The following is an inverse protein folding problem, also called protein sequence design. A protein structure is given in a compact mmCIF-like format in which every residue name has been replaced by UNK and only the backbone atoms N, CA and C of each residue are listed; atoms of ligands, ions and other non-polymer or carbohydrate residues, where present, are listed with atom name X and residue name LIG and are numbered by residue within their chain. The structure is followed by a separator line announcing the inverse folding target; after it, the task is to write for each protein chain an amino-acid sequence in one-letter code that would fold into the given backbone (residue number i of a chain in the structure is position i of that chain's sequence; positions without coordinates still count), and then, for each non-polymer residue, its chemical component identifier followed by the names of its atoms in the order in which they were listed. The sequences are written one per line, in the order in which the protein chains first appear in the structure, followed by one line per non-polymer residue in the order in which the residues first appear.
data_IF_775291935208
#
_entry.id   IF_775291935208
#
_cell.length_a   1.000
_cell.length_b   1.000
_cell.length_c   1.000
_cell.angle_alpha   90.00
_cell.angle_beta   90.00
_cell.angle_gamma   90.00
#
_symmetry.space_group_name_H-M   'P 1'
#
loop_
_entity.id
_entity.type
_entity.pdbx_description
1 polymer ?
#
# COMPACT_ATOMS: atom_id res chain seq x y z
N UNK A 1 24.77 17.82 14.90
CA UNK A 1 23.86 17.47 14.08
C UNK A 1 25.05 18.12 13.01
N UNK A 2 24.87 17.25 11.78
CA UNK A 2 26.09 17.55 10.44
C UNK A 2 25.60 18.71 9.34
N UNK A 3 26.42 19.29 9.61
CA UNK A 3 26.45 20.62 8.43
C UNK A 3 25.51 20.57 7.07
N UNK A 4 24.71 21.32 6.24
CA UNK A 4 24.12 21.05 5.11
C UNK A 4 24.93 20.14 4.12
N UNK A 5 26.11 20.62 4.04
CA UNK A 5 27.07 19.47 2.83
C UNK A 5 27.53 18.29 3.45
N UNK A 6 27.31 18.10 4.72
CA UNK A 6 27.11 16.74 5.19
C UNK A 6 26.01 16.04 5.12
N UNK A 7 24.79 15.99 4.82
CA UNK A 7 23.63 15.55 4.45
C UNK A 7 23.53 15.63 3.67
N UNK A 8 23.69 15.92 2.05
CA UNK A 8 24.01 16.12 1.25
C UNK A 8 24.89 14.53 0.77
N UNK A 9 26.03 14.86 1.10
CA UNK A 9 26.48 13.95 0.82
C UNK A 9 25.93 12.04 1.90
N UNK A 10 25.40 12.14 2.50
CA UNK A 10 24.94 11.07 3.55
C UNK A 10 23.72 10.81 2.70
N UNK A 11 23.14 11.67 1.45
CA UNK A 11 22.28 11.46 1.35
C UNK A 11 22.20 10.49 -0.19
N UNK A 12 23.49 11.02 -1.09
CA UNK A 12 23.78 10.52 -2.15
C UNK A 12 24.76 9.46 -1.48
N UNK A 13 25.62 8.87 -0.57
CA UNK A 13 25.89 7.71 -0.23
C UNK A 13 24.70 6.86 0.04
N UNK A 14 23.60 6.88 0.60
CA UNK A 14 22.26 6.21 1.28
C UNK A 14 21.78 5.60 -0.33
N UNK A 15 20.97 6.76 -1.26
CA UNK A 15 20.63 6.52 -2.54
C UNK A 15 21.84 5.68 -3.00
N UNK A 16 22.83 5.87 -3.28
CA UNK A 16 23.90 4.68 -4.40
C UNK A 16 23.87 3.73 -3.58
N UNK A 17 23.58 3.55 -2.20
CA UNK A 17 23.78 2.33 -1.66
C UNK A 17 22.97 1.32 -2.09
N UNK A 18 21.74 2.42 -1.83
CA UNK A 18 20.40 1.25 -2.04
C UNK A 18 20.57 1.08 -3.86
N UNK A 19 20.63 1.85 -4.53
CA UNK A 19 20.35 1.77 -5.94
C UNK A 19 21.20 0.57 -6.27
N UNK A 20 22.60 0.38 -5.61
CA UNK A 20 23.65 -0.82 -5.49
C UNK A 20 23.07 -2.00 -5.49
N UNK A 21 22.41 -1.98 -4.30
CA UNK A 21 21.85 -2.97 -3.46
C UNK A 21 20.66 -3.47 -4.22
N UNK A 22 19.70 -2.73 -4.86
CA UNK A 22 18.04 -2.96 -6.04
C UNK A 22 18.98 -3.73 -6.98
N UNK A 23 20.38 -3.04 -7.42
CA UNK A 23 20.84 -3.58 -8.87
C UNK A 23 21.35 -4.79 -8.52
N UNK A 24 22.20 -5.32 -7.75
CA UNK A 24 22.68 -5.74 -7.10
C UNK A 24 22.90 -7.72 -6.38
N UNK A 25 21.67 -7.51 -5.56
CA UNK A 25 20.86 -8.16 -4.91
C UNK A 25 20.04 -9.30 -5.67
N UNK A 26 20.24 -10.65 -5.78
CA UNK A 26 19.80 -11.65 -6.50
C UNK A 26 18.15 -11.60 -5.97
N UNK A 27 17.31 -10.96 -6.17
CA UNK A 27 16.09 -11.25 -6.23
C UNK A 27 14.91 -10.13 -7.37
N UNK A 28 15.68 -10.08 -8.28
CA UNK A 28 15.03 -9.30 -9.38
C UNK A 28 13.90 -10.76 -10.31
N UNK A 29 12.84 -11.04 -9.92
CA UNK A 29 12.21 -11.82 -10.42
C UNK A 29 11.39 -11.52 -12.15
N UNK A 30 11.92 -10.93 -12.49
CA UNK A 30 11.92 -10.69 -14.18
C UNK A 30 10.32 -9.99 -14.17
N UNK A 31 10.08 -9.07 -13.61
CA UNK A 31 8.74 -9.24 -13.63
C UNK A 31 7.43 -10.34 -14.16
N UNK A 32 8.05 -11.21 -13.49
CA UNK A 32 7.19 -12.47 -13.78
C UNK A 32 5.41 -12.00 -14.00
N UNK A 33 5.18 -11.44 -12.65
CA UNK A 33 3.48 -11.25 -12.61
C UNK A 33 3.24 -10.42 -13.87
N UNK A 34 3.65 -9.54 -13.96
CA UNK A 34 2.77 -8.59 -14.62
C UNK A 34 3.27 -9.19 -16.27
N UNK A 35 4.22 -10.35 -16.48
CA UNK A 35 4.69 -11.06 -17.36
C UNK A 35 3.08 -12.30 -17.90
N UNK A 36 2.85 -12.69 -16.40
CA UNK A 36 1.16 -13.54 -16.20
C UNK A 36 0.63 -12.39 -16.86
N UNK A 37 0.36 -11.51 -16.37
CA UNK A 37 -0.85 -11.09 -16.61
C UNK A 37 -1.00 -9.83 -18.45
N UNK A 38 0.43 -9.59 -18.88
CA UNK A 38 0.22 -9.78 -19.86
C UNK A 38 -0.21 -10.36 -20.97
N UNK A 39 0.57 -12.15 -21.02
CA UNK A 39 0.39 -12.66 -21.64
C UNK A 39 -0.95 -13.32 -21.38
N UNK A 40 -1.66 -13.15 -20.29
CA UNK A 40 -2.95 -13.48 -20.35
C UNK A 40 -4.07 -12.78 -20.91
N UNK A 41 -3.82 -11.40 -20.97
CA UNK A 41 -4.99 -10.44 -21.39
C UNK A 41 -4.13 -10.68 -22.89
N UNK A 42 -3.05 -10.25 -23.48
CA UNK A 42 -2.69 -10.80 -24.99
C UNK A 42 -3.43 -11.93 -25.35
N UNK A 43 -3.58 -13.07 -24.67
CA UNK A 43 -4.10 -13.87 -25.21
C UNK A 43 -5.53 -14.25 -25.55
N UNK A 44 -6.10 -13.47 -24.75
CA UNK A 44 -7.56 -13.23 -24.31
C UNK A 44 -8.14 -12.40 -25.12
N UNK A 45 -7.60 -11.22 -25.65
CA UNK A 45 -7.75 -10.14 -26.62
C UNK A 45 -7.95 -10.52 -27.82
N UNK A 46 -6.33 -11.20 -28.34
CA UNK A 46 -5.80 -11.54 -29.35
C UNK A 46 -5.85 -12.66 -30.76
N UNK A 47 -6.20 -13.77 -29.50
CA UNK A 47 -6.17 -15.05 -29.71
C UNK A 47 -7.82 -15.65 -29.15
N UNK A 48 -8.67 -14.99 -28.74
CA UNK A 48 -10.10 -16.04 -28.51
C UNK A 48 -9.39 -17.09 -27.47
N UNK A 49 -9.21 -16.64 -26.53
CA UNK A 49 -8.36 -17.32 -25.30
C UNK A 49 -9.24 -17.21 -24.44
N UNK A 50 -9.70 -18.11 -23.43
CA UNK A 50 -10.08 -17.50 -22.58
C UNK A 50 -9.15 -17.33 -21.14
N UNK A 51 -9.73 -15.91 -20.29
CA UNK A 51 -8.19 -15.35 -19.51
C UNK A 51 -8.40 -16.27 -18.43
N UNK A 52 -8.72 -17.21 -17.98
CA UNK A 52 -8.51 -18.33 -16.83
C UNK A 52 -7.70 -19.19 -17.08
N UNK A 53 -7.70 -20.06 -18.72
CA UNK A 53 -7.37 -20.61 -19.36
C UNK A 53 -5.31 -20.35 -19.53
N UNK A 54 -5.43 -19.35 -19.59
CA UNK A 54 -4.10 -18.89 -19.48
C UNK A 54 -2.89 -19.33 -18.74
N UNK A 55 -1.57 -19.75 -19.46
CA UNK A 55 -0.47 -20.38 -18.58
C UNK A 55 -0.02 -20.00 -18.86
N UNK A 56 0.71 -18.85 -18.33
CA UNK A 56 3.00 -18.81 -18.62
C UNK A 56 3.27 -20.05 -18.80
N UNK A 57 4.25 -19.52 -20.39
CA UNK A 57 4.97 -20.50 -20.84
C UNK A 57 6.21 -21.39 -19.74
N UNK A 58 6.21 -22.90 -19.52
CA UNK A 58 7.19 -23.17 -18.67
C UNK A 58 6.67 -23.29 -17.37
N UNK A 59 5.46 -22.98 -17.04
CA UNK A 59 5.21 -23.13 -15.68
C UNK A 59 3.09 -23.53 -15.53
N UNK A 60 3.26 -23.43 -14.50
CA UNK A 60 1.70 -23.74 -14.03
C UNK A 60 0.73 -22.32 -13.70
N UNK A 61 1.32 -21.58 -14.05
CA UNK A 61 1.23 -20.06 -12.88
C UNK A 61 0.10 -19.14 -14.18
N UNK A 62 -0.70 -19.19 -13.78
CA UNK A 62 -2.00 -17.69 -15.30
C UNK A 62 -2.93 -16.98 -14.46
N UNK A 63 -3.73 -15.88 -14.76
CA UNK A 63 -4.52 -14.93 -14.06
C UNK A 63 -5.29 -15.49 -12.50
N UNK A 64 -5.03 -14.86 -12.07
CA UNK A 64 -5.91 -15.27 -10.35
C UNK A 64 -6.86 -14.04 -9.90
N UNK A 65 -6.72 -12.95 -10.46
CA UNK A 65 -7.49 -11.63 -9.70
C UNK A 65 -8.99 -11.89 -10.70
N UNK A 66 -10.19 -11.52 -10.10
CA UNK A 66 -11.15 -11.46 -10.02
C UNK A 66 -11.28 -10.67 -11.68
N UNK A 67 -12.61 -10.64 -12.58
CA UNK A 67 -12.61 -10.32 -14.05
C UNK A 67 -12.48 -8.88 -14.08
N UNK A 68 -13.33 -8.14 -13.09
CA UNK A 68 -12.63 -6.41 -12.85
C UNK A 68 -11.20 -6.27 -12.84
N UNK A 69 -10.03 -7.00 -12.68
CA UNK A 69 -8.87 -6.32 -12.55
C UNK A 69 -8.65 -6.74 -14.28
N UNK A 70 -8.98 -8.21 -14.99
CA UNK A 70 -8.66 -8.27 -16.15
C UNK A 70 -9.22 -7.28 -16.88
N UNK A 71 -10.17 -6.64 -17.20
CA UNK A 71 -10.75 -5.55 -17.74
C UNK A 71 -10.11 -4.46 -17.36
N UNK A 72 -8.98 -4.07 -16.00
CA UNK A 72 -8.66 -3.20 -15.68
C UNK A 72 -7.21 -3.19 -16.29
N UNK A 73 -6.61 -4.19 -16.91
CA UNK A 73 -5.54 -4.53 -17.64
C UNK A 73 -5.77 -4.47 -18.96
N UNK A 74 -6.77 -4.49 -19.35
CA UNK A 74 -7.00 -4.81 -21.27
C UNK A 74 -5.49 -3.87 -21.67
N UNK A 75 -5.75 -2.17 -21.05
CA UNK A 75 -5.03 -1.67 -21.88
C UNK A 75 -3.73 -2.15 -22.21
N UNK A 76 -2.93 -2.93 -21.50
CA UNK A 76 -1.76 -3.59 -21.67
C UNK A 76 -1.63 -4.71 -22.99
N UNK A 77 -2.80 -5.27 -23.95
CA UNK A 77 -2.94 -5.41 -24.84
C UNK A 77 -2.46 -4.89 -26.37
N UNK A 78 -3.02 -3.62 -26.06
CA UNK A 78 -2.59 -2.15 -26.44
C UNK A 78 -0.54 -1.99 -26.87
N UNK A 79 -0.43 -1.95 -26.05
CA UNK A 79 1.34 -1.67 -26.04
C UNK A 79 2.49 -3.18 -26.23
N UNK A 80 3.52 -2.13 -26.44
CA UNK A 80 5.11 -3.01 -26.24
C UNK A 80 5.13 -3.85 -24.51
N UNK A 81 5.83 -4.69 -24.92
CA UNK A 81 6.19 -5.34 -23.56
C UNK A 81 6.91 -3.99 -22.60
N UNK A 82 7.85 -3.72 -23.10
CA UNK A 82 8.57 -2.55 -22.44
C UNK A 82 7.97 -1.52 -22.06
N UNK A 83 6.73 -0.91 -22.78
CA UNK A 83 5.92 -0.19 -22.39
C UNK A 83 4.68 -0.38 -21.05
N UNK A 84 4.62 -2.16 -21.29
CA UNK A 84 3.45 -2.16 -19.93
C UNK A 84 3.91 -2.06 -18.90
N UNK A 85 5.72 -2.91 -18.69
CA UNK A 85 6.40 -2.74 -17.61
C UNK A 85 6.93 -1.48 -17.20
N UNK A 86 6.84 -0.03 -18.12
CA UNK A 86 7.14 1.04 -17.64
C UNK A 86 5.62 1.60 -16.85
N UNK A 87 4.77 1.45 -17.43
CA UNK A 87 3.45 1.68 -17.04
C UNK A 87 3.09 1.10 -15.39
N UNK A 88 3.44 -0.21 -15.11
CA UNK A 88 3.30 -0.62 -14.30
C UNK A 88 4.39 -0.14 -13.33
N UNK A 89 5.46 -0.06 -13.09
CA UNK A 89 6.73 0.43 -12.85
C UNK A 89 5.96 2.25 -12.36
N UNK A 90 5.78 2.80 -13.40
CA UNK A 90 5.42 4.44 -13.15
C UNK A 90 4.11 4.05 -12.02
N UNK A 91 2.78 3.25 -12.54
CA UNK A 91 2.06 3.56 -11.48
C UNK A 91 2.43 2.60 -10.02
N UNK A 92 3.18 2.07 -9.74
CA UNK A 92 4.04 1.48 -8.51
C UNK A 92 4.43 2.66 -7.91
N UNK A 93 5.42 3.42 -8.40
CA UNK A 93 6.01 4.70 -7.91
C UNK A 93 4.76 5.45 -7.38
N UNK A 94 4.19 5.61 -8.23
CA UNK A 94 3.19 7.01 -7.93
C UNK A 94 2.41 6.44 -6.80
N UNK A 95 1.70 4.78 -6.39
CA UNK A 95 1.05 4.76 -5.91
C UNK A 95 2.16 4.62 -4.01
N UNK A 96 3.32 4.51 -4.29
CA UNK A 96 4.59 4.24 -3.24
C UNK A 96 4.61 5.74 -2.36
N UNK A 97 4.80 6.90 -3.40
CA UNK A 97 4.48 8.22 -3.17
C UNK A 97 3.33 8.55 -2.54
N UNK A 98 2.26 8.13 -2.59
CA UNK A 98 1.28 8.38 -1.98
C UNK A 98 0.97 8.07 -0.95
N UNK A 99 1.18 6.73 -0.74
CA UNK A 99 1.24 5.85 0.43
C UNK A 99 1.80 6.53 1.52
N UNK A 100 3.70 6.74 1.06
CA UNK A 100 4.42 7.12 2.19
C UNK A 100 4.51 8.67 2.40
N UNK A 101 3.49 9.65 1.48
CA UNK A 101 2.71 10.76 2.05
C UNK A 101 1.97 10.98 2.83
N UNK A 102 0.82 9.58 2.98
CA UNK A 102 -0.34 10.14 3.60
C UNK A 102 -0.21 9.11 4.79
N UNK A 103 0.79 7.97 4.92
CA UNK A 103 1.53 7.10 5.94
C UNK A 103 2.28 8.45 7.42
N UNK A 104 3.36 8.66 6.58
CA UNK A 104 4.10 9.10 7.44
C UNK A 104 4.46 10.90 7.25
N UNK A 105 3.82 11.79 6.60
CA UNK A 105 3.62 13.09 6.39
C UNK A 105 3.13 14.04 7.30
N UNK A 106 2.12 13.45 8.57
CA UNK A 106 1.87 13.78 9.34
C UNK A 106 3.24 13.85 10.17
N UNK A 107 4.06 13.07 10.76
CA UNK A 107 4.85 12.54 11.40
C UNK A 107 6.26 13.35 11.29
N UNK A 108 6.56 13.04 9.47
CA UNK A 108 7.88 14.13 8.97
C UNK A 108 7.41 15.44 9.32
N UNK A 109 6.46 15.93 9.16
CA UNK A 109 5.85 17.62 9.94
C UNK A 109 6.01 17.99 10.97
N UNK A 110 5.59 17.58 11.95
CA UNK A 110 5.69 17.16 13.44
C UNK A 110 7.03 17.36 13.76
N UNK A 111 8.21 16.39 13.69
CA UNK A 111 9.01 16.21 14.35
C UNK A 111 9.92 17.30 13.49
N UNK A 112 9.38 18.35 13.00
CA UNK A 112 10.79 19.19 12.24
C UNK A 112 11.42 18.73 11.92
N UNK A 113 11.61 17.37 11.13
CA UNK A 113 12.33 16.68 10.20
C UNK A 113 13.00 17.83 9.26
N UNK A 114 14.07 17.85 8.76
CA UNK A 114 14.59 18.63 7.60
C UNK A 114 13.59 18.09 6.31
N UNK A 115 12.33 18.72 5.64
CA UNK A 115 11.57 17.53 4.90
C UNK A 115 12.81 16.68 3.96
N UNK A 116 13.17 17.18 3.10
CA UNK A 116 13.58 16.57 1.89
C UNK A 116 14.60 15.21 2.46
N UNK A 117 16.03 15.64 3.68
CA UNK A 117 16.31 14.51 3.91
C UNK A 117 16.15 13.47 4.48
N UNK A 118 14.67 13.69 5.38
CA UNK A 118 13.77 12.59 5.43
C UNK A 118 13.31 11.72 4.85
N UNK A 119 12.82 12.28 3.97
CA UNK A 119 12.19 11.50 2.14
C UNK A 119 12.80 11.21 1.67
N UNK A 120 14.42 11.09 1.53
CA UNK A 120 15.30 10.50 1.18
C UNK A 120 15.49 9.01 2.26
N UNK A 121 15.89 9.12 3.53
CA UNK A 121 16.33 8.10 4.04
C UNK A 121 15.01 7.18 4.43
N UNK A 122 13.26 8.03 4.35
CA UNK A 122 12.36 7.02 3.86
C UNK A 122 12.09 6.75 2.98
N UNK A 123 12.62 6.96 1.63
CA UNK A 123 12.62 6.40 -0.01
C UNK A 123 13.47 5.48 0.53
N UNK A 124 14.68 5.59 0.55
CA UNK A 124 15.81 4.22 0.60
C UNK A 124 15.07 2.99 1.39
N UNK A 125 15.15 3.00 2.67
CA UNK A 125 14.17 2.39 3.67
C UNK A 125 12.69 1.76 2.73
N UNK A 126 12.32 2.83 2.28
CA UNK A 126 10.75 1.53 2.01
C UNK A 126 11.53 0.74 0.52
N UNK A 127 12.58 1.36 -0.04
CA UNK A 127 12.90 0.40 -0.94
C UNK A 127 13.77 -1.02 -1.19
N UNK A 128 14.32 -0.80 0.43
CA UNK A 128 14.59 -2.06 0.57
C UNK A 128 13.95 -2.85 1.21
N UNK A 129 12.87 -2.42 2.16
CA UNK A 129 11.47 -3.24 2.56
C UNK A 129 11.35 -4.53 1.50
N UNK A 130 11.56 -5.57 1.69
CA UNK A 130 11.54 -6.73 0.96
C UNK A 130 9.55 -6.78 0.16
N UNK A 131 8.85 -6.96 0.64
CA UNK A 131 7.63 -7.13 0.28
C UNK A 131 7.46 -5.75 -0.74
N UNK A 132 8.20 -4.71 -0.61
CA UNK A 132 8.26 -3.72 -1.29
C UNK A 132 9.19 -4.12 -3.00
N UNK A 133 10.03 -4.06 -2.55
CA UNK A 133 11.20 -4.53 -3.55
C UNK A 133 10.63 -5.91 -4.47
N UNK A 134 10.20 -7.06 -4.01
CA UNK A 134 9.22 -8.06 -4.48
C UNK A 134 7.82 -7.32 -5.56
N UNK A 135 7.45 -6.61 -4.84
CA UNK A 135 6.39 -6.32 -5.79
C UNK A 135 6.90 -5.61 -6.38
N UNK A 136 7.53 -4.67 -6.46
CA UNK A 136 8.46 -3.54 -8.14
C UNK A 136 8.85 -4.93 -8.87
N UNK A 137 9.71 -6.05 -8.53
CA UNK A 137 10.08 -7.06 -9.46
C UNK A 137 9.61 -8.21 -9.69
N UNK A 138 8.56 -8.52 -9.25
CA UNK A 138 7.02 -9.26 -9.89
C UNK A 138 6.28 -8.31 -10.92
N UNK A 139 6.55 -7.24 -10.72
CA UNK A 139 5.30 -6.05 -11.64
C UNK A 139 3.85 -5.99 -10.65
N UNK A 140 3.92 -6.35 -9.36
CA UNK A 140 2.26 -6.50 -8.16
C UNK A 140 1.71 -5.03 -8.82
N UNK A 141 0.34 -5.61 -8.11
CA UNK A 141 -0.30 -4.01 -8.14
C UNK A 141 -0.49 -3.66 -6.55
N UNK A 142 -0.29 -4.45 -5.69
CA UNK A 142 -0.65 -4.76 -4.44
C UNK A 142 -0.38 -2.98 -3.23
N UNK A 143 0.33 -2.30 -4.04
CA UNK A 143 0.57 -0.53 -3.50
C UNK A 143 -0.24 0.15 -3.57
N UNK A 144 -1.02 -0.33 -5.35
CA UNK A 144 -2.22 0.35 -5.59
C UNK A 144 -3.24 0.25 -4.78
N UNK A 145 -3.50 -0.79 -4.67
CA UNK A 145 -4.36 -1.35 -3.24
C UNK A 145 -4.54 -1.07 -2.07
N UNK A 146 -3.20 -0.96 -1.73
CA UNK A 146 -2.89 -0.09 -0.37
C UNK A 146 -3.06 1.56 -0.57
N UNK A 147 -2.94 1.73 -1.44
CA UNK A 147 -3.52 3.58 -1.78
C UNK A 147 -4.88 4.00 -2.38
N UNK A 148 -5.62 2.84 -2.84
CA UNK A 148 -6.86 3.08 -2.71
C UNK A 148 -7.75 3.32 -1.53
N UNK A 149 -7.17 2.15 -0.91
CA UNK A 149 -7.82 1.76 0.87
C UNK A 149 -7.05 2.91 1.78
N UNK A 150 -5.88 3.47 1.79
CA UNK A 150 -5.31 4.81 2.42
C UNK A 150 -5.88 6.16 1.82
N UNK A 151 -6.41 6.22 0.65
CA UNK A 151 -7.47 6.90 0.02
C UNK A 151 -8.72 7.83 1.17
N UNK A 152 -9.28 6.09 1.17
CA UNK A 152 -10.55 6.07 2.40
C UNK A 152 -10.20 6.58 3.43
N UNK A 153 -9.17 6.03 3.68
CA UNK A 153 -8.77 5.84 5.31
C UNK A 153 -8.63 7.70 5.66
N UNK A 154 -7.98 8.23 4.58
CA UNK A 154 -7.66 10.46 4.43
C UNK A 154 -9.30 10.33 4.20
N UNK A 155 -9.89 10.19 3.50
CA UNK A 155 -11.26 10.64 3.21
C UNK A 155 -12.20 10.67 4.82
N UNK A 156 -11.88 9.79 5.18
CA UNK A 156 -12.34 9.65 6.68
C UNK A 156 -12.06 10.05 7.81
N UNK A 157 -10.59 10.31 7.93
CA UNK A 157 -9.76 11.60 8.74
C UNK A 157 -9.98 12.96 8.65
N UNK A 158 -10.67 13.36 7.40
CA UNK A 158 -10.40 15.00 6.58
C UNK A 158 -11.88 15.13 6.83
N UNK A 159 -13.09 14.54 7.10
CA UNK A 159 -14.49 15.15 7.40
C UNK A 159 -15.38 14.70 6.25
N UNK A 160 -15.01 14.24 4.77
CA UNK A 160 -15.04 13.82 3.43
C UNK A 160 -15.38 12.42 3.41
N UNK A 161 -15.71 11.80 4.52
CA UNK A 161 -16.10 10.84 4.61
C UNK A 161 -17.43 10.06 4.10
N UNK A 162 -18.21 11.13 3.02
CA UNK A 162 -19.35 10.79 2.02
C UNK A 162 -18.95 10.17 1.12
N UNK A 163 -17.67 10.03 0.07
CA UNK A 163 -17.13 9.27 -0.48
C UNK A 163 -16.07 7.66 -0.16
N UNK A 164 -15.51 8.03 0.95
CA UNK A 164 -14.99 7.38 1.56
C UNK A 164 -15.55 5.72 1.41
N UNK A 165 -14.89 4.79 0.68
CA UNK A 165 -15.41 3.36 0.26
C UNK A 165 -15.24 3.36 -1.04
N UNK A 166 -15.08 4.10 -1.82
CA UNK A 166 -15.00 3.78 -3.30
C UNK A 166 -13.61 3.32 -3.21
N UNK A 167 -12.97 3.76 -3.12
CA UNK A 167 -11.05 3.00 -2.64
C UNK A 167 -11.08 1.33 -2.62
N UNK A 168 -11.90 1.51 -1.16
CA UNK A 168 -11.81 0.03 -0.80
C UNK A 168 -12.50 -0.89 -1.48
N UNK A 169 -13.78 -0.17 -2.02
CA UNK A 169 -14.51 -1.08 -3.32
C UNK A 169 -13.74 -1.83 -4.42
N UNK A 170 -13.01 -0.48 -4.80
CA UNK A 170 -12.23 -0.65 -6.28
C UNK A 170 -11.17 -1.67 -5.89
N UNK A 171 -10.51 -1.55 -4.74
CA UNK A 171 -9.63 -2.56 -4.16
C UNK A 171 -9.81 -3.93 -3.95
N UNK A 172 -11.00 -4.50 -3.51
CA UNK A 172 -12.06 -5.47 -3.46
C UNK A 172 -12.36 -5.68 -4.54
N UNK A 173 -12.85 -5.37 -5.77
CA UNK A 173 -13.28 -5.43 -6.89
C UNK A 173 -11.98 -5.93 -7.80
N UNK A 174 -10.49 -5.25 -7.83
CA UNK A 174 -9.59 -5.67 -8.46
C UNK A 174 -8.47 -7.23 -7.73
N UNK A 175 -9.23 -7.09 -6.34
CA UNK A 175 -8.18 -8.39 -5.47
C UNK A 175 -9.25 -8.76 -4.45
N UNK A 176 -9.96 -9.68 -3.86
CA UNK A 176 -10.94 -9.72 -2.40
C UNK A 176 -10.41 -9.34 -1.48
N UNK A 177 -8.90 -9.76 -1.24
CA UNK A 177 -8.15 -9.32 0.21
C UNK A 177 -8.65 -8.20 1.17
N UNK A 178 -8.83 -6.83 0.18
CA UNK A 178 -9.37 -6.07 0.91
C UNK A 178 -10.59 -5.78 1.40
N UNK A 179 -11.45 -6.79 1.01
CA UNK A 179 -13.09 -6.72 1.68
C UNK A 179 -13.15 -6.88 2.74
N UNK A 180 -11.74 -7.56 3.77
CA UNK A 180 -11.62 -7.10 5.14
C UNK A 180 -11.80 -5.86 5.46
N UNK A 181 -11.20 -4.91 4.81
CA UNK A 181 -11.91 -3.69 4.78
C UNK A 181 -13.38 -2.84 5.00
N UNK A 182 -14.15 -3.79 4.41
CA UNK A 182 -15.37 -3.38 4.47
C UNK A 182 -16.39 -4.13 5.45
N UNK A 183 -15.35 -4.76 6.00
CA UNK A 183 -15.76 -5.65 7.23
C UNK A 183 -15.25 -4.39 8.47
N UNK A 184 -14.14 -3.83 8.20
CA UNK A 184 -13.79 -3.17 9.11
C UNK A 184 -14.48 -1.81 9.43
N UNK A 185 -15.32 -1.49 8.06
CA UNK A 185 -16.49 -0.13 8.10
C UNK A 185 -17.59 -0.80 8.76
N UNK A 186 -18.07 -1.57 8.72
CA UNK A 186 -19.12 -2.31 9.29
C UNK A 186 -19.19 -2.84 10.88
N UNK A 187 -18.00 -3.44 11.57
CA UNK A 187 -17.45 -3.50 12.88
C UNK A 187 -17.59 -2.37 13.85
N UNK A 188 -16.76 -1.34 12.67
CA UNK A 188 -17.09 0.15 13.70
C UNK A 188 -18.55 1.04 13.39
N UNK A 189 -18.96 0.63 13.09
CA UNK A 189 -20.44 1.20 12.55
C UNK A 189 -20.47 2.27 11.18
N UNK A 190 -19.51 2.20 10.81
CA UNK A 190 -19.22 3.60 9.41
C UNK A 190 -20.21 2.51 7.98
N UNK A 191 -21.41 2.08 8.85
CA UNK A 191 -22.20 1.41 8.09
C UNK A 191 -22.47 1.69 6.51
N UNK A 192 -22.54 3.67 6.21
CA UNK A 192 -22.50 4.38 4.86
C UNK A 192 -21.17 3.84 3.97
N UNK A 193 -20.46 3.89 4.81
CA UNK A 193 -18.92 3.64 3.70
C UNK A 193 -18.81 2.48 3.51
N UNK A 194 -19.60 1.66 4.72
CA UNK A 194 -19.35 0.13 4.28
C UNK A 194 -20.63 0.01 3.11
N UNK A 195 -21.58 0.21 2.77
CA UNK A 195 -22.34 0.35 1.41
C UNK A 195 -22.19 0.79 0.57
N UNK A 196 -21.06 2.06 0.65
CA UNK A 196 -20.40 2.49 -0.74
C UNK A 196 -19.31 1.85 -1.21
N UNK A 197 -18.42 0.88 -0.24
CA UNK A 197 -17.26 0.31 -0.63
C UNK A 197 -18.03 -0.99 -1.22
N UNK A 198 -19.34 -1.65 -0.57
CA UNK A 198 -20.24 -2.54 -1.13
C UNK A 198 -20.36 -2.50 -2.72
N UNK A 199 -21.47 -1.71 -2.81
CA UNK A 199 -21.51 -0.70 -3.77
C UNK A 199 -21.19 -0.74 -4.85
N UNK A 200 -19.86 0.02 -4.87
CA UNK A 200 -18.90 0.54 -5.57
C UNK A 200 -18.38 -1.20 -6.22
N UNK A 201 -17.59 -1.75 -4.87
CA UNK A 201 -17.09 -3.46 -5.37
C UNK A 201 -18.14 -3.98 -6.53
N UNK A 202 -19.67 -4.48 -5.97
CA UNK A 202 -20.28 -4.97 -6.97
C UNK A 202 -20.90 -4.25 -8.21
N UNK A 203 -20.81 -2.88 -8.57
CA UNK A 203 -20.59 -2.10 -9.71
C UNK A 203 -19.34 -2.60 -10.63
N UNK A 204 -18.30 -2.71 -9.88
CA UNK A 204 -17.04 -3.02 -10.53
C UNK A 204 -17.38 -4.30 -11.12
N UNK A 205 -17.58 -5.18 -10.34
CA UNK A 205 -17.91 -6.51 -11.06
C UNK A 205 -18.76 -6.56 -11.57
N UNK A 206 -19.93 -6.27 -11.52
CA UNK A 206 -21.32 -6.53 -12.64
C UNK A 206 -20.88 -5.54 -14.11
N UNK A 207 -19.76 -4.50 -13.99
CA UNK A 207 -19.49 -4.00 -15.49
C UNK A 207 -18.67 -5.10 -16.04
N UNK A 208 -17.47 -5.81 -15.20
CA UNK A 208 -16.71 -6.85 -15.31
C UNK A 208 -17.90 -8.29 -16.49
N UNK A 209 -18.85 -8.83 -15.69
CA UNK A 209 -19.88 -9.55 -16.08
C UNK A 209 -20.60 -9.14 -17.03
N UNK A 210 -20.76 -7.90 -17.20
CA UNK A 210 -21.12 -7.10 -18.35
C UNK A 210 -20.30 -7.19 -19.99
N UNK A 211 -18.66 -6.91 -19.59
CA UNK A 211 -18.17 -7.02 -20.33
C UNK A 211 -18.03 -8.57 -20.75
N UNK A 212 -17.60 -9.71 -19.91
CA UNK A 212 -17.14 -10.75 -20.36
C UNK A 212 -18.05 -11.80 -19.42
N UNK A 213 -19.34 -12.19 -19.77
CA UNK A 213 -19.77 -13.43 -18.78
C UNK A 213 -19.40 -14.18 -18.44
N UNK A 214 -18.75 -15.06 -19.17
CA UNK A 214 -17.75 -16.19 -19.60
C UNK A 214 -17.08 -16.46 -18.29
N UNK A 215 -15.95 -15.26 -18.40
CA UNK A 215 -14.53 -15.44 -17.49
C UNK A 215 -15.54 -14.80 -16.25
N UNK A 216 -16.47 -14.46 -15.96
CA UNK A 216 -17.30 -14.18 -14.58
C UNK A 216 -17.74 -15.30 -14.09
N UNK A 217 -18.31 -15.91 -15.03
CA UNK A 217 -19.25 -17.27 -14.60
C UNK A 217 -17.76 -18.42 -13.81
N UNK A 218 -16.60 -18.28 -15.23
CA UNK A 218 -15.64 -19.25 -14.28
C UNK A 218 -14.89 -18.70 -13.47
N UNK A 219 -14.89 -17.75 -12.93
CA UNK A 219 -14.05 -16.90 -11.85
C UNK A 219 -14.95 -17.09 -10.99
N UNK A 220 -16.11 -17.21 -10.51
CA UNK A 220 -17.28 -17.29 -9.32
C UNK A 220 -17.17 -18.41 -9.09
N UNK A 221 -17.52 -19.55 -9.88
CA UNK A 221 -17.68 -21.08 -10.12
C UNK A 221 -16.35 -21.92 -10.19
N UNK A 222 -15.35 -21.99 -10.34
CA UNK A 222 -14.41 -22.56 -10.61
C UNK A 222 -12.94 -21.65 -9.99
N UNK A 223 -12.55 -20.90 -10.70
CA UNK A 223 -10.93 -20.06 -10.03
C UNK A 223 -10.69 -19.58 -8.89
N UNK A 224 -11.81 -19.27 -8.25
CA UNK A 224 -12.08 -18.84 -7.18
C UNK A 224 -11.54 -19.64 -5.87
N UNK A 225 -12.22 -21.13 -5.79
CA UNK A 225 -12.58 -22.40 -5.32
C UNK A 225 -11.31 -23.01 -5.49
N UNK A 226 -10.81 -23.18 -6.70
CA UNK A 226 -9.39 -23.91 -7.05
C UNK A 226 -7.82 -22.94 -6.35
N UNK A 227 -7.84 -23.19 -5.37
CA UNK A 227 -6.35 -22.13 -4.63
C UNK A 227 -5.36 -23.18 -5.22
N UNK A 228 -5.06 -24.57 -5.82
CA UNK A 228 -3.96 -24.52 -6.66
C UNK A 228 -3.36 -23.63 -7.09
N UNK A 229 -4.09 -23.26 -7.85
CA UNK A 229 -3.73 -22.46 -9.68
C UNK A 229 -3.17 -21.06 -8.89
N UNK A 230 -3.28 -21.00 -7.94
CA UNK A 230 -2.45 -19.66 -6.83
C UNK A 230 -1.13 -19.83 -6.87
N UNK A 231 -1.19 -21.27 -6.31
CA UNK A 231 0.52 -21.78 -6.19
C UNK A 231 0.64 -22.92 -4.96
N UNK A 232 1.80 -23.42 -4.53
CA UNK A 232 1.92 -24.42 -3.45
C UNK A 232 1.58 -24.06 -2.18
N UNK A 233 0.58 -23.78 -1.47
CA UNK A 233 -0.13 -23.50 -0.29
C UNK A 233 1.34 -24.00 0.80
N UNK A 234 2.01 -25.10 0.73
CA UNK A 234 3.28 -25.30 2.11
C UNK A 234 4.64 -24.63 1.26
N UNK A 235 4.56 -23.51 0.23
CA UNK A 235 5.79 -22.76 -0.17
C UNK A 235 5.64 -21.84 0.94
N UNK A 236 7.41 -21.94 0.93
CA UNK A 236 7.89 -20.94 1.73
C UNK A 236 7.52 -19.66 2.00
N UNK A 237 7.30 -18.77 0.37
CA UNK A 237 6.69 -17.78 0.58
C UNK A 237 5.41 -16.91 1.20
N UNK A 238 4.44 -18.74 0.93
CA UNK A 238 3.17 -18.01 1.61
C UNK A 238 3.12 -17.82 3.39
N UNK A 239 3.55 -16.62 3.83
CA UNK A 239 3.30 -16.12 5.03
C UNK A 239 1.52 -15.96 5.37
N UNK A 240 0.97 -16.79 5.49
CA UNK A 240 -0.58 -17.07 5.69
C UNK A 240 -0.78 -18.42 7.03
N UNK A 241 -1.40 -17.98 8.18
CA UNK A 241 -1.72 -19.05 8.41
C UNK A 241 -2.19 -20.20 7.99
N UNK A 242 -2.61 -20.09 6.82
CA UNK A 242 -2.54 -21.74 5.75
C UNK A 242 -1.40 -22.03 5.90
N UNK A 243 -0.82 -21.35 5.19
CA UNK A 243 0.84 -21.67 4.79
C UNK A 243 1.29 -22.17 6.18
N UNK A 244 1.12 -21.47 7.20
CA UNK A 244 1.94 -22.14 8.70
C UNK A 244 1.62 -23.86 8.28
N UNK A 245 0.03 -23.56 8.84
CA UNK A 245 -0.78 -25.26 8.43
C UNK A 245 -0.48 -25.99 7.17
N UNK A 246 0.11 -25.99 6.13
CA UNK A 246 0.20 -26.51 5.47
C UNK A 246 1.28 -27.17 5.64
N UNK A 247 2.65 -26.07 6.21
CA UNK A 247 4.11 -27.00 6.25
C UNK A 247 3.91 -27.92 7.33
N UNK A 248 3.04 -27.48 8.74
CA UNK A 248 2.92 -28.48 9.58
C UNK A 248 2.64 -29.96 9.10
N UNK A 249 1.45 -29.95 8.59
CA UNK A 249 1.01 -31.06 8.24
C UNK A 249 0.37 -31.05 6.93
N UNK A 250 1.11 -31.41 5.74
CA UNK A 250 1.09 -31.28 4.38
C UNK A 250 0.33 -32.37 4.15
N UNK A 251 -0.24 -33.93 5.14
CA UNK A 251 -1.12 -34.27 4.29
C UNK A 251 -2.68 -34.49 4.42
N UNK A 252 -2.89 -33.25 6.13
CA UNK A 252 -4.05 -33.02 6.32
C UNK A 252 -4.11 -31.65 6.23
N UNK A 253 -4.47 -30.75 5.29
CA UNK A 253 -4.65 -29.28 6.07
C UNK A 253 -6.56 -29.61 6.03
N UNK A 254 -7.01 -30.28 6.92
CA UNK A 254 -8.14 -29.87 7.42
C UNK A 254 -8.71 -28.61 6.92
N UNK A 255 -9.60 -27.75 6.33
CA UNK A 255 -9.97 -26.55 6.13
C UNK A 255 -10.59 -26.35 7.29
N UNK A 256 -10.99 -27.24 7.79
CA UNK A 256 -11.79 -26.53 9.50
C UNK A 256 -10.95 -25.99 10.45
N UNK A 257 -9.67 -26.92 10.77
CA UNK A 257 -8.65 -25.74 11.35
C UNK A 257 -8.15 -24.47 10.81
N UNK A 258 -8.02 -24.10 10.00
CA UNK A 258 -7.69 -23.33 9.42
C UNK A 258 -8.84 -22.15 9.47
N UNK A 259 -10.32 -22.41 9.35
CA UNK A 259 -11.17 -22.01 9.42
C UNK A 259 -11.41 -21.23 10.81
N UNK A 260 -10.89 -22.81 12.07
CA UNK A 260 -10.54 -22.13 13.10
C UNK A 260 -9.65 -21.11 13.27
N UNK A 261 -8.36 -21.55 13.23
CA UNK A 261 -7.40 -20.26 13.53
C UNK A 261 -8.01 -19.32 12.46
N UNK A 262 -8.73 -18.73 11.38
CA UNK A 262 -8.67 -17.71 10.91
C UNK A 262 -9.83 -16.87 11.52
N UNK A 263 -11.01 -17.46 12.38
CA UNK A 263 -11.73 -17.39 13.29
C UNK A 263 -11.00 -16.42 14.36
N UNK A 264 -10.48 -16.93 14.82
CA UNK A 264 -9.37 -16.55 15.75
C UNK A 264 -9.00 -15.56 15.54
N UNK A 265 -8.04 -15.26 14.55
CA UNK A 265 -7.64 -13.96 14.17
C UNK A 265 -8.50 -12.85 13.77
N UNK A 266 -9.65 -13.51 13.09
CA UNK A 266 -10.65 -12.43 12.87
C UNK A 266 -11.05 -11.78 14.05
N UNK A 267 -11.65 -12.86 15.27
CA UNK A 267 -11.83 -12.18 16.32
C UNK A 267 -11.00 -11.26 17.12
N UNK A 268 -10.22 -11.49 17.16
CA UNK A 268 -8.79 -10.62 17.79
C UNK A 268 -8.44 -9.30 16.98
N UNK A 269 -8.80 -9.45 15.48
CA UNK A 269 -8.74 -8.64 14.90
C UNK A 269 -9.79 -7.43 15.05
N UNK A 270 -11.35 -7.98 15.39
CA UNK A 270 -12.35 -7.24 15.67
C UNK A 270 -12.69 -6.53 17.15
N UNK A 271 -11.58 -7.34 18.08
CA UNK A 271 -11.37 -6.71 19.10
C UNK A 271 -11.05 -5.31 18.80
N UNK A 272 -9.75 -5.45 18.28
CA UNK A 272 -8.27 -4.58 18.38
C UNK A 272 -8.80 -3.67 17.67
N UNK A 273 -9.42 -4.10 16.48
CA UNK A 273 -10.08 -2.77 15.78
C UNK A 273 -11.17 -1.44 16.09
N UNK A 274 -12.08 -2.38 16.51
CA UNK A 274 -13.15 -1.21 18.01
C UNK A 274 -12.50 -0.80 19.05
N UNK A 275 -11.71 -1.46 19.32
CA UNK A 275 -10.59 -0.91 20.61
C UNK A 275 -9.69 0.41 19.92
N UNK A 276 -9.18 0.37 18.63
CA UNK A 276 -8.46 1.49 17.94
C UNK A 276 -9.61 2.59 17.88
N UNK A 277 -10.64 1.96 17.05
CA UNK A 277 -11.68 3.26 17.02
C UNK A 277 -12.10 4.12 18.15
N UNK A 278 -12.37 3.15 19.29
CA UNK A 278 -12.76 3.84 20.41
C UNK A 278 -11.55 4.91 21.21
N UNK A 279 -10.40 4.52 20.83
CA UNK A 279 -9.38 5.33 21.22
C UNK A 279 -9.10 6.68 20.02
N UNK A 280 -9.94 6.60 18.98
CA UNK A 280 -9.70 7.71 18.52
C UNK A 280 -8.49 7.54 16.96
N UNK A 281 -7.76 6.27 17.17
CA UNK A 281 -6.72 6.09 16.07
C UNK A 281 -7.11 4.82 14.97
N UNK A 282 -7.84 5.19 14.31
CA UNK A 282 -8.47 5.32 12.56
C UNK A 282 -6.86 4.26 12.54
N UNK A 283 -5.63 4.87 12.11
CA UNK A 283 -4.67 3.96 11.25
C UNK A 283 -4.32 3.07 12.01
N UNK A 284 -4.09 2.67 13.28
CA UNK A 284 -4.30 1.49 13.96
C UNK A 284 -5.93 0.51 13.69
N UNK A 285 -6.34 0.80 13.29
CA UNK A 285 -7.73 0.31 12.96
C UNK A 285 -7.55 0.09 11.56
N UNK A 286 -7.03 0.82 10.51
CA UNK A 286 -6.68 0.44 9.39
C UNK A 286 -5.41 -0.64 8.98
N UNK A 287 -4.13 -0.61 9.77
CA UNK A 287 -3.00 -1.33 9.81
C UNK A 287 -3.54 -2.75 10.69
N UNK A 288 -3.66 -2.47 11.53
CA UNK A 288 -4.59 -4.09 12.02
C UNK A 288 -5.39 -4.53 10.95
N UNK A 289 -6.15 -4.11 10.23
CA UNK A 289 -7.32 -4.96 9.38
C UNK A 289 -6.22 -4.98 8.13
N UNK A 290 -5.31 -4.55 7.71
CA UNK A 290 -3.73 -5.13 6.56
C UNK A 290 -3.52 -6.30 7.29
N UNK A 291 -2.99 -6.14 8.62
CA UNK A 291 -2.24 -7.20 8.96
C UNK A 291 -3.16 -8.42 9.21
N UNK A 292 -4.44 -8.68 9.42
CA UNK A 292 -5.59 -9.55 9.52
C UNK A 292 -5.75 -10.19 7.97
N UNK A 293 -6.37 -9.04 7.08
CA UNK A 293 -6.11 -9.36 5.61
C UNK A 293 -5.21 -10.78 5.55
N UNK A 294 -3.74 -10.54 5.40
CA UNK A 294 -2.68 -11.17 5.26
C UNK A 294 -2.71 -12.64 5.86
N UNK A 295 -3.14 -12.62 7.40
CA UNK A 295 -3.25 -13.87 7.99
C UNK A 295 -4.50 -14.74 7.71
N UNK A 296 -5.50 -14.08 7.63
CA UNK A 296 -6.48 -14.90 7.03
C UNK A 296 -6.72 -15.54 5.60
N UNK A 297 -5.64 -14.89 4.99
CA UNK A 297 -5.80 -15.22 3.44
C UNK A 297 -5.33 -16.53 3.37
N UNK A 298 -5.88 -17.83 2.20
CA UNK A 298 -5.34 -18.87 2.06
C UNK A 298 -3.80 -18.78 1.31
N UNK A 299 -3.42 -17.81 0.91
CA UNK A 299 -2.13 -17.34 0.30
C UNK A 299 -1.89 -16.09 0.32
N UNK A 300 -0.50 -16.05 1.03
CA UNK A 300 -0.25 -14.70 1.57
C UNK A 300 1.48 -14.58 1.12
N UNK A 301 1.86 -14.19 -0.30
CA UNK A 301 3.06 -14.05 -0.80
C UNK A 301 3.86 -13.19 0.04
N UNK A 302 5.37 -13.06 -0.08
CA UNK A 302 6.25 -12.04 0.82
C UNK A 302 5.80 -10.60 0.15
N UNK A 303 5.53 -10.53 -1.24
CA UNK A 303 5.00 -9.28 -1.64
C UNK A 303 3.50 -8.36 -1.52
N UNK A 304 2.52 -9.52 -0.66
CA UNK A 304 1.45 -9.26 -0.45
C UNK A 304 1.79 -8.15 1.36
N UNK A 305 2.95 -8.39 2.41
CA UNK A 305 2.97 -8.22 3.14
C UNK A 305 3.50 -6.59 3.01
N UNK A 306 3.32 -5.75 2.10
CA UNK A 306 3.20 -4.06 1.98
C UNK A 306 2.20 -4.02 2.58
N UNK A 307 1.09 -4.87 3.21
CA UNK A 307 -0.11 -4.72 3.93
C UNK A 307 0.52 -4.46 5.74
N UNK A 308 1.52 -4.54 5.85
CA UNK A 308 2.68 -4.33 7.09
C UNK A 308 3.04 -3.31 7.05
N UNK A 309 3.15 -2.35 6.61
CA UNK A 309 3.95 -0.92 6.88
C UNK A 309 2.98 -0.02 7.22
N UNK A 310 1.59 -0.41 6.95
CA UNK A 310 1.07 0.83 7.99
C UNK A 310 1.15 0.70 9.39
N UNK A 311 1.13 -1.00 9.98
CA UNK A 311 1.65 -1.18 11.34
C UNK A 311 2.73 -0.72 11.90
N UNK A 312 3.81 -1.14 11.25
CA UNK A 312 5.70 -0.51 10.86
C UNK A 312 5.65 0.87 11.15
N UNK A 313 4.62 1.98 10.59
CA UNK A 313 4.55 3.13 10.48
C UNK A 313 3.74 3.87 12.08
N UNK A 314 2.67 3.11 12.25
CA UNK A 314 2.06 3.05 13.92
C UNK A 314 2.86 3.16 14.99
N UNK A 315 3.81 1.73 14.98
CA UNK A 315 4.78 1.66 15.78
C UNK A 315 5.62 2.39 15.90
N UNK A 316 6.54 3.08 14.69
CA UNK A 316 7.53 4.25 14.52
C UNK A 316 7.10 5.55 15.07
N UNK A 317 5.92 5.92 14.75
CA UNK A 317 4.62 7.26 14.70
C UNK A 317 4.53 7.49 16.72
N UNK A 318 3.66 5.96 17.02
CA UNK A 318 3.91 5.96 18.71
C UNK A 318 5.04 6.03 19.34
N UNK A 319 6.39 5.65 18.71
CA UNK A 319 7.99 5.50 19.64
C UNK A 319 8.38 7.21 19.61
N UNK A 320 7.87 7.74 18.35
CA UNK A 320 9.15 9.33 18.17
C UNK A 320 8.22 10.55 19.24
N UNK A 321 6.92 9.89 19.40
CA UNK A 321 6.34 10.92 20.30
C UNK A 321 6.92 10.78 21.48
N UNK A 322 6.83 12.60 22.28
CA UNK A 322 7.33 12.57 23.71
C UNK A 322 6.59 12.78 24.78
N UNK A 323 5.94 11.79 24.68
CA UNK A 323 5.43 11.01 26.52
C UNK A 323 6.49 10.73 27.38
N UNK A 324 6.41 11.34 28.38
CA UNK A 324 7.39 10.85 29.81
C UNK A 324 7.84 9.26 30.07
N UNK A 325 7.27 8.37 28.88
CA UNK A 325 7.71 7.36 28.83
C UNK A 325 9.75 6.93 27.69
N UNK A 326 10.23 7.77 27.87
CA UNK A 326 11.68 7.34 27.31
C UNK A 326 12.14 6.33 27.12
N UNK A 327 12.19 5.48 28.30
CA UNK A 327 12.64 3.92 28.24
C UNK A 327 11.81 3.26 26.93
N UNK A 328 10.99 3.50 27.34
CA UNK A 328 9.37 2.91 26.48
C UNK A 328 9.77 2.89 25.29
N UNK A 329 9.77 4.13 24.76
CA UNK A 329 10.20 4.80 22.88
C UNK A 329 11.31 4.36 22.30
N UNK A 330 12.70 4.26 23.59
CA UNK A 330 13.68 3.42 23.44
C UNK A 330 13.61 1.83 22.54
N UNK A 331 12.54 1.04 23.41
CA UNK A 331 12.59 -0.29 22.83
C UNK A 331 11.22 -0.39 21.78
N UNK A 332 10.23 0.34 21.88
CA UNK A 332 9.91 0.37 20.72
C UNK A 332 10.43 1.10 19.31
N UNK A 333 11.02 1.56 19.25
CA UNK A 333 12.20 1.96 17.98
C UNK A 333 13.28 0.91 18.19
N UNK A 334 13.34 0.24 19.04
CA UNK A 334 14.34 -0.98 18.77
C UNK A 334 13.92 -2.05 18.56
N UNK A 335 12.88 -2.47 18.63
CA UNK A 335 11.45 -3.15 18.17
C UNK A 335 11.30 -2.62 16.83
N UNK A 336 10.84 -2.03 16.28
CA UNK A 336 10.46 -1.55 15.26
C UNK A 336 11.74 -1.69 14.42
N UNK A 337 13.01 -1.57 14.54
CA UNK A 337 14.16 -1.75 14.00
C UNK A 337 14.96 -3.14 13.24
N UNK A 338 14.39 -4.46 14.71
CA UNK A 338 14.71 -5.23 14.76
C UNK A 338 13.30 -6.17 13.61
N UNK A 339 12.01 -5.82 14.12
CA UNK A 339 11.16 -6.47 12.57
C UNK A 339 11.38 -5.37 11.31
N UNK A 340 11.40 -4.58 11.03
CA UNK A 340 11.64 -3.98 10.18
C UNK A 340 13.27 -4.90 9.06
N UNK A 341 14.37 -5.08 10.16
CA UNK A 341 15.69 -5.64 9.56
C UNK A 341 14.91 -7.16 9.28
N UNK A 342 14.25 -7.64 10.20
CA UNK A 342 13.90 -9.00 9.71
C UNK A 342 12.99 -9.45 8.39
N UNK A 343 12.20 -8.61 8.26
CA UNK A 343 11.22 -8.34 7.03
C UNK A 343 12.23 -8.09 5.86
N UNK A 344 13.38 -7.13 6.14
CA UNK A 344 13.75 -6.76 5.22
C UNK A 344 15.11 -8.25 4.77
N UNK A 345 15.25 -8.73 5.59
CA UNK A 345 16.77 -10.12 5.65
C UNK A 345 16.49 -11.37 4.51
N UNK A 346 15.20 -11.19 3.56
CA UNK A 346 14.92 -12.51 3.59
C UNK A 346 14.75 -14.31 4.20
N UNK A 347 15.28 -13.93 5.45
CA UNK A 347 15.10 -14.86 6.10
C UNK A 347 14.54 -16.10 5.79
N UNK A 348 12.81 -16.30 5.70
CA UNK A 348 12.76 -17.16 5.43
C UNK A 348 12.59 -18.18 4.15
N UNK A 349 13.45 -16.78 3.22
CA UNK A 349 14.03 -18.47 1.83
C UNK A 349 15.24 -19.31 2.81
N UNK A 350 16.04 -19.19 3.46
CA UNK A 350 16.82 -20.46 3.90
C UNK A 350 15.96 -21.52 4.14
N UNK A 351 14.38 -21.74 3.96
CA UNK A 351 13.83 -22.92 4.39
C UNK A 351 12.94 -22.96 3.10
N UNK A 352 13.62 -22.56 2.01
CA UNK A 352 12.92 -22.68 0.41
C UNK A 352 13.25 -24.32 -0.06
N UNK A 353 14.04 -24.77 0.06
CA UNK A 353 14.37 -26.55 0.25
C UNK A 353 14.03 -27.18 0.89
N UNK A 354 14.06 -27.37 2.27
CA UNK A 354 13.47 -27.83 3.63
C UNK A 354 12.61 -26.80 4.47
N UNK A 355 11.81 -27.22 4.62
CA UNK A 355 10.93 -26.57 5.16
C UNK A 355 9.98 -27.49 6.40
N UNK A 356 10.78 -28.63 6.84
CA UNK A 356 10.35 -29.11 7.79
C UNK A 356 11.44 -29.61 9.39
N UNK A 357 10.79 -29.31 10.26
CA UNK A 357 11.12 -29.64 11.73
C UNK A 357 11.26 -28.52 12.36
N UNK A 358 11.84 -27.98 13.60
CA UNK A 358 11.06 -27.11 14.43
C UNK A 358 12.08 -25.70 13.81
N UNK A 359 13.01 -25.46 13.52
CA UNK A 359 13.66 -24.88 13.47
C UNK A 359 12.89 -24.20 12.04
N UNK A 360 12.32 -24.73 11.25
CA UNK A 360 11.76 -24.51 10.04
C UNK A 360 10.09 -23.64 10.77
N UNK A 361 9.57 -24.54 11.80
CA UNK A 361 8.30 -23.72 12.35
C UNK A 361 8.79 -22.52 12.51
N UNK A 362 9.99 -22.11 13.00
CA UNK A 362 10.07 -20.56 13.38
C UNK A 362 10.60 -19.71 12.14
N UNK A 363 11.29 -20.59 11.57
CA UNK A 363 12.42 -19.50 10.37
C UNK A 363 11.20 -19.32 9.33
N UNK A 364 10.71 -20.53 8.89
CA UNK A 364 10.12 -20.16 7.45
C UNK A 364 8.35 -19.44 7.82
N UNK A 365 8.26 -19.37 8.82
CA UNK A 365 6.89 -18.71 9.30
C UNK A 365 7.62 -17.24 10.23
N UNK A 366 8.35 -16.69 9.94
CA UNK A 366 8.72 -15.54 10.68
C UNK A 366 8.16 -14.37 10.29
N UNK A 367 7.80 -14.36 9.29
CA UNK A 367 7.07 -12.96 8.81
C UNK A 367 5.46 -13.53 9.29
N UNK A 368 4.75 -14.38 9.28
CA UNK A 368 3.35 -14.64 10.00
C UNK A 368 3.77 -14.46 11.93
N UNK A 369 4.23 -14.90 11.99
CA UNK A 369 5.14 -14.41 13.63
C UNK A 369 4.95 -12.92 13.83
N UNK A 370 5.88 -12.26 12.77
CA UNK A 370 6.01 -10.85 13.51
C UNK A 370 4.16 -9.85 12.65
N UNK A 371 3.49 -10.75 11.83
CA UNK A 371 2.29 -10.44 11.38
C UNK A 371 1.61 -10.42 12.76
N UNK A 372 1.49 -11.36 13.09
CA UNK A 372 0.66 -12.14 14.14
C UNK A 372 1.15 -11.39 15.53
N UNK A 373 2.19 -11.23 16.01
CA UNK A 373 2.34 -10.46 17.07
C UNK A 373 2.12 -8.80 16.85
N UNK A 374 2.26 -8.24 15.96
CA UNK A 374 1.49 -7.22 15.81
C UNK A 374 0.52 -6.52 15.64
N UNK A 375 -0.49 -7.86 15.12
CA UNK A 375 -1.79 -7.97 15.64
C UNK A 375 -2.24 -7.81 17.34
N UNK A 376 -1.69 -8.58 17.76
CA UNK A 376 -1.84 -8.57 19.16
C UNK A 376 -1.64 -7.66 19.65
N UNK A 377 -0.25 -6.84 19.67
CA UNK A 377 0.34 -5.93 20.40
C UNK A 377 0.54 -4.71 19.98
N UNK A 378 0.39 -4.32 18.56
CA UNK A 378 0.14 -2.85 18.31
C UNK A 378 -0.19 -1.59 19.45
N UNK A 379 0.84 -0.76 19.19
CA UNK A 379 0.20 0.16 20.33
C UNK A 379 -1.32 0.82 19.93
N UNK A 380 -2.05 1.35 20.50
CA UNK A 380 -2.87 1.75 20.28
C UNK A 380 -3.24 3.25 20.90
N UNK A 381 -3.77 4.27 20.23
CA UNK A 381 -3.35 5.42 20.74
C UNK A 381 -4.43 6.16 21.02
N UNK A 382 -4.78 6.96 22.49
CA UNK A 382 -5.48 7.69 23.02
C UNK A 382 -4.80 8.98 21.78
N UNK A 383 -6.15 9.59 20.69
CA UNK A 383 -5.88 10.60 20.67
C UNK A 383 -6.54 11.40 20.78
N UNK A 384 -5.86 12.70 22.35
CA UNK A 384 -6.21 13.49 22.53
C UNK A 384 -6.53 14.59 21.71
N UNK A 385 -7.54 15.39 21.47
CA UNK A 385 -7.74 16.56 20.94
C UNK A 385 -6.44 17.44 20.92
N UNK A 386 -5.87 17.81 19.85
CA UNK A 386 -4.45 18.81 19.57
C UNK A 386 -5.36 19.53 19.81
N UNK A 387 -5.07 20.99 21.01
CA UNK A 387 -5.70 21.76 21.75
C UNK A 387 -4.71 22.92 20.33
N UNK A 388 -5.39 23.96 19.38
CA UNK A 388 -4.83 24.85 18.91
C UNK A 388 -4.20 25.26 19.35
N UNK A 389 -3.10 25.48 18.47
CA UNK A 389 -1.69 26.33 19.40
C UNK A 389 -1.83 27.93 20.11
N UNK A 390 -3.73 28.36 19.65
CA UNK A 390 -3.67 29.58 20.27
C UNK A 390 -4.05 30.30 21.80
N UNK A 391 -4.34 29.24 22.64
CA UNK A 391 -4.43 28.96 24.12
C UNK A 391 -3.17 29.41 24.94
N UNK A 392 -1.86 29.24 24.39
CA UNK A 392 -1.46 29.35 25.44
C UNK A 392 -0.71 31.22 25.20
N UNK A 393 -0.98 32.22 24.24
CA UNK A 393 -0.39 33.52 24.60
C UNK A 393 -1.49 34.31 25.14
N UNK A 394 -2.50 33.86 25.45
CA UNK A 394 -3.71 34.54 25.92
C UNK A 394 -3.64 34.73 27.73
N UNK A 395 -2.72 34.22 28.01
CA UNK A 395 -2.41 33.81 29.77
C UNK A 395 -1.30 34.72 30.15
N UNK A 396 -0.29 35.22 29.54
CA UNK A 396 0.80 36.26 29.79
C UNK A 396 1.14 37.58 29.96
N UNK A 397 -0.36 38.38 29.39
CA UNK A 397 -0.71 40.04 29.91
C UNK A 397 -0.94 40.56 31.15
N UNK A 398 0.03 40.79 31.75
CA UNK A 398 -0.52 41.57 33.17
C UNK A 398 -1.25 42.98 32.66
N UNK A 399 -2.38 43.21 33.67
CA UNK A 399 -2.98 44.23 33.52
C UNK A 399 -1.73 45.78 33.60
N UNK A 400 -1.37 46.31 32.88
CA UNK A 400 -0.33 47.16 32.35
C UNK A 400 -1.64 48.84 32.67
N UNK A 401 -1.29 49.41 33.27
CA UNK A 401 -2.04 50.74 33.42
C UNK A 401 -2.41 51.47 32.40
N UNK A 402 -3.64 52.18 32.32
CA UNK A 402 -3.78 52.94 31.12
C UNK A 402 -3.15 54.54 31.55
N UNK A 403 -2.13 55.50 30.76
CA UNK A 403 -2.28 56.69 31.22
C UNK A 403 -3.04 57.34 30.35
N UNK A 404 -3.69 58.41 30.86
CA UNK A 404 -4.57 59.49 30.01
C UNK A 404 -4.62 60.31 29.06
N UNK A 405 -5.34 60.03 27.49
CA UNK A 405 -5.22 60.74 26.75
C UNK A 405 -5.61 62.33 26.75
N UNK A 406 -4.73 62.98 26.87
CA UNK A 406 -5.32 64.51 26.78
C UNK A 406 -5.99 64.83 25.24
N UNK A 407 -7.23 65.75 25.36
CA UNK A 407 -8.43 65.46 24.41
C UNK A 407 -8.01 67.43 23.50
N UNK A 408 -8.01 67.08 22.22
CA UNK A 408 -7.96 67.84 21.54
C UNK A 408 -9.09 67.21 19.90
N UNK A 409 -9.62 68.67 19.55
CA UNK A 409 -10.51 68.97 18.78
C UNK A 409 -10.30 68.81 16.90
N UNK A 410 -11.13 68.54 16.40
CA UNK A 410 -11.93 68.72 15.06
C UNK A 410 -10.47 69.36 13.87
N UNK A 411 -11.22 69.73 12.81
CA UNK A 411 -12.12 69.03 12.17
C UNK A 411 -11.53 68.90 10.26
N UNK A 412 -12.22 68.53 9.16
CA UNK A 412 -12.23 68.78 8.09
C UNK A 412 -11.71 67.82 7.12
N UNK A 413 -12.11 66.62 6.17
CA UNK A 413 -12.98 66.83 4.82
C UNK A 413 -11.60 66.99 3.62
N UNK A 414 -12.21 66.24 2.82
CA UNK A 414 -11.94 66.23 0.75
C UNK A 414 -11.70 64.18 0.62
N UNK A 415 -12.80 63.92 0.57
CA UNK A 415 -13.47 64.32 -1.04
C UNK A 415 -12.57 63.93 -2.49
N UNK A 416 -13.10 62.64 -3.46
CA UNK A 416 -12.55 62.41 -4.65
C UNK A 416 -11.19 61.24 -4.64
N UNK A 417 -11.44 60.37 -5.96
CA UNK A 417 -12.44 60.05 -6.90
C UNK A 417 -11.13 59.03 -7.46
N UNK A 418 -11.94 58.04 -8.25
CA UNK A 418 -12.32 57.68 -9.80
C UNK A 418 -11.05 57.22 -10.39
N UNK A 419 -11.80 56.05 -11.45
CA UNK A 419 -10.84 56.03 -12.62
C UNK A 419 -9.66 54.52 -12.38
N UNK A 420 -10.54 53.26 -13.40
CA UNK A 420 -11.10 52.81 -14.35
C UNK A 420 -10.43 52.46 -15.39
N UNK A 421 -10.01 51.41 -15.91
CA UNK A 421 -9.82 50.75 -17.35
C UNK A 421 -8.75 50.03 -17.75
N UNK A 422 -8.63 49.20 -18.21
CA UNK A 422 -9.55 48.52 -19.45
C UNK A 422 -8.47 47.28 -20.40
N UNK A 423 -9.19 46.45 -20.92
CA UNK A 423 -8.80 45.85 -21.85
C UNK A 423 -7.80 45.40 -22.48
N UNK A 424 -7.06 44.22 -23.72
CA UNK A 424 -8.17 43.45 -24.40
C UNK A 424 -7.03 42.43 -25.06
N UNK A 425 -7.25 40.67 -25.58
CA UNK A 425 -7.11 40.67 -26.57
C UNK A 425 -5.79 40.11 -27.17
N UNK A 426 -5.29 39.34 -28.10
CA UNK A 426 -6.08 37.94 -28.29
C UNK A 426 -5.09 37.42 -30.19
N UNK A 427 -4.82 36.01 -30.58
CA UNK A 427 -4.29 35.76 -31.68
C UNK A 427 -3.12 35.41 -31.98
N UNK A 428 -2.79 34.47 -33.01
CA UNK A 428 -3.72 33.65 -33.67
C UNK A 428 -2.09 33.10 -34.23
N UNK A 429 -2.55 31.27 -34.62
CA UNK A 429 -2.33 30.18 -35.52
C UNK A 429 -0.51 30.14 -36.41
N UNK A 430 -0.37 29.04 -36.40
CA UNK A 430 0.85 29.06 -37.56
C UNK A 430 1.36 27.68 -37.86
N UNK A 431 0.79 26.85 -38.63
CA UNK A 431 1.67 25.72 -39.31
C UNK A 431 1.84 25.85 -40.54
N UNK A 432 2.98 24.65 -41.30
CA UNK A 432 3.09 23.34 -40.90
C UNK A 432 4.52 22.95 -42.04
N UNK A 433 5.36 21.71 -41.73
CA UNK A 433 6.42 21.27 -42.48
C UNK A 433 6.28 20.29 -42.14
N UNK A 434 7.20 19.04 -43.14
CA UNK A 434 7.14 17.79 -43.57
C UNK A 434 8.69 16.95 -43.84
N UNK A 435 8.55 15.68 -43.25
CA UNK A 435 9.42 14.66 -44.00
C UNK A 435 9.90 13.31 -42.61
N UNK A 436 9.62 12.48 -42.92
CA UNK A 436 9.64 11.23 -43.51
C UNK A 436 10.97 10.14 -43.88
N UNK A 437 10.89 9.08 -43.14
CA UNK A 437 11.13 7.98 -43.39
C UNK A 437 11.25 6.53 -42.52
N UNK A 438 11.06 5.06 -42.64
CA UNK A 438 11.02 4.21 -42.17
C UNK A 438 11.71 3.17 -42.33
N UNK A 439 11.48 1.78 -41.88
CA UNK A 439 11.94 0.90 -40.70
C UNK A 439 12.78 0.29 -40.42
N UNK A 440 13.45 0.45 -39.30
CA UNK A 440 14.48 -0.62 -38.70
C UNK A 440 13.77 -1.91 -38.25
N UNK A 441 14.50 -3.62 -38.80
CA UNK A 441 14.01 -4.42 -37.94
C UNK A 441 13.70 -4.78 -36.52
N UNK A 442 13.60 -5.96 -36.77
CA UNK A 442 13.21 -6.28 -34.92
C UNK A 442 14.84 -7.21 -34.23
N UNK A 443 15.06 -6.42 -33.44
CA UNK A 443 16.29 -7.98 -32.30
C UNK A 443 15.58 -8.86 -31.85
N UNK A 444 16.26 -9.92 -31.78
CA UNK A 444 15.96 -11.32 -31.64
C UNK A 444 15.68 -11.58 -30.26
N UNK A 445 14.66 -12.07 -29.43
CA UNK A 445 14.14 -12.75 -28.89
C UNK A 445 15.26 -13.58 -28.13
N UNK A 446 15.55 -12.92 -27.03
CA UNK A 446 16.35 -13.70 -25.77
C UNK A 446 15.01 -14.54 -24.81
N UNK A 447 15.33 -16.03 -24.66
CA UNK A 447 14.25 -16.36 -23.95
C UNK A 447 14.86 -16.45 -22.85
N UNK A 448 14.23 -16.18 -21.52
CA UNK A 448 14.88 -16.41 -20.26
C UNK A 448 14.34 -18.45 -19.48
N UNK A 449 15.27 -18.35 -18.84
CA UNK A 449 15.67 -19.74 -18.49
C UNK A 449 14.03 -20.14 -17.64
N UNK A 450 13.46 -21.14 -17.64
CA UNK A 450 12.29 -21.45 -16.64
C UNK A 450 12.52 -21.77 -15.35
N UNK A 451 11.75 -20.40 -14.16
CA UNK A 451 12.04 -20.43 -13.18
C UNK A 451 11.48 -21.85 -12.72
N UNK A 452 11.69 -22.72 -12.31
CA UNK A 452 11.16 -23.81 -11.59
C UNK A 452 10.50 -23.29 -9.71
N UNK A 453 9.29 -23.33 -10.22
CA UNK A 453 8.24 -22.30 -9.12
C UNK A 453 9.09 -22.77 -7.58
#
# INVERSE_FOLDING_TARGET
MARPGGRAAVAVCLVTATAVFLATVPLFRGFFDVGVYYGAVGEWVHHGGRIYDYLSPGTRYGFTYPPFAAVSMLPMALVPWPVAVAISVVLGVVASVLVLRWLLGPAVRREAWRGWFAWVVIGCLFGLFEPVRDTFSFGQVNLLLVALVLADARLLATGRGRYAGIGIGLATAVKLTPALFIGYLLITGRRRQAAVATGTAAAATLFAAVLDPGASRDFWTRALWDTGRVGELGYVSNQSVQGVLSRLRPEDTGHAVWLACAAVVLAVWAYRARAAVRCGDDRAGFALTGLAACLVSPVTWVHHLVWVLPALVVLVDTALRRDDGGRRNGRLLALCAALYVLLCSSVVWLWRDDATGPGAVVGSNAYVWITLGLLVALPLRTTAPDRPAEAKEAGSRRPGTVPPRPAFSGPAAATRSAGSSRRRAAGSAGRPGSSGSAPAGPPARVSPRPWRG
#
